data_IF_967730732438
#
_entry.id   IF_967730732438
#
_cell.length_a   1.000
_cell.length_b   1.000
_cell.length_c   1.000
_cell.angle_alpha   90.00
_cell.angle_beta   90.00
_cell.angle_gamma   90.00
#
_symmetry.space_group_name_H-M   'P 1'
#
loop_
_entity.id
_entity.type
_entity.pdbx_description
1 polymer ?
#
# COMPACT_ATOMS: atom_id res chain seq x y z
N UNK A 1 -9.06 -7.40 -22.48
CA UNK A 1 -10.62 -7.26 -21.54
C UNK A 1 -10.36 -5.75 -20.73
N UNK A 2 -10.86 -4.64 -20.50
CA UNK A 2 -10.65 -3.87 -20.13
C UNK A 2 -11.79 -3.72 -18.54
N UNK A 3 -11.20 -3.73 -17.35
CA UNK A 3 -11.88 -3.76 -16.14
C UNK A 3 -12.41 -2.29 -15.86
N UNK A 4 -13.77 -2.31 -16.11
CA UNK A 4 -14.12 -1.07 -15.77
C UNK A 4 -13.64 0.26 -14.34
N UNK A 5 -13.54 -0.58 -13.18
CA UNK A 5 -13.37 -0.71 -12.14
C UNK A 5 -12.51 -1.64 -11.40
N UNK A 6 -11.19 -1.60 -11.03
CA UNK A 6 -10.23 -2.87 -10.20
C UNK A 6 -10.24 -1.78 -8.82
N UNK A 7 -10.85 -2.25 -7.70
CA UNK A 7 -10.67 -2.03 -6.38
C UNK A 7 -9.84 -3.25 -5.35
N UNK A 8 -8.87 -2.60 -4.48
CA UNK A 8 -8.25 -3.33 -3.51
C UNK A 8 -8.08 -3.27 -2.19
N UNK A 9 -8.55 -3.40 -1.25
CA UNK A 9 -8.79 -2.97 0.05
C UNK A 9 -7.28 -3.44 1.44
N UNK A 10 -6.58 -2.76 1.90
CA UNK A 10 -5.95 -3.06 2.85
C UNK A 10 -5.78 -2.88 4.15
N UNK A 11 -6.12 -3.58 5.30
CA UNK A 11 -6.14 -3.01 6.65
C UNK A 11 -4.99 -2.25 7.07
N UNK A 12 -5.00 -1.50 8.09
CA UNK A 12 -4.32 -1.02 8.42
C UNK A 12 -4.08 -0.71 9.77
N UNK A 13 -2.35 -1.53 10.73
CA UNK A 13 -2.50 -1.87 11.72
C UNK A 13 -2.82 -0.80 13.23
N UNK A 14 -3.33 -0.99 14.31
CA UNK A 14 -3.38 0.40 15.25
C UNK A 14 -1.60 0.81 15.71
N UNK A 15 -2.02 1.86 15.81
CA UNK A 15 -0.47 2.66 15.75
C UNK A 15 0.28 3.63 14.70
N UNK A 16 -0.19 3.59 13.44
CA UNK A 16 -0.17 3.94 12.10
C UNK A 16 -1.12 5.02 12.01
N UNK A 17 -0.29 6.08 11.64
CA UNK A 17 -1.16 7.71 10.98
C UNK A 17 -0.98 7.33 9.61
N UNK A 18 -1.97 7.15 8.59
CA UNK A 18 -1.83 7.43 7.33
C UNK A 18 -2.51 8.96 6.61
N UNK A 19 -2.18 9.65 6.18
CA UNK A 19 -2.31 10.88 5.29
C UNK A 19 -2.21 10.66 4.05
N UNK A 20 -3.22 11.32 3.02
CA UNK A 20 -3.00 11.07 1.63
C UNK A 20 -3.50 12.39 1.18
N UNK A 21 -2.33 13.02 0.04
CA UNK A 21 -2.41 14.31 -0.18
C UNK A 21 -2.02 13.86 -1.51
N UNK A 22 -3.39 14.76 -2.49
CA UNK A 22 -2.80 14.37 -3.91
C UNK A 22 -2.02 13.35 -4.62
N UNK A 23 -2.23 12.11 -4.04
CA UNK A 23 -1.36 10.67 -4.34
C UNK A 23 -0.24 10.42 -3.60
N UNK A 24 0.26 11.29 -3.10
CA UNK A 24 1.36 11.44 -2.12
C UNK A 24 1.09 10.55 -1.12
N UNK A 25 1.09 9.73 -0.52
CA UNK A 25 0.85 8.57 0.94
C UNK A 25 2.02 9.57 1.69
N UNK A 26 2.10 9.65 2.93
CA UNK A 26 2.19 9.58 4.20
C UNK A 26 2.47 9.08 5.42
N UNK A 27 3.09 8.19 5.91
CA UNK A 27 3.10 6.98 7.00
C UNK A 27 3.52 7.65 8.28
N UNK A 28 2.73 7.89 9.31
CA UNK A 28 3.11 8.60 10.60
C UNK A 28 3.19 7.15 11.26
N UNK A 29 4.55 6.63 11.81
CA UNK A 29 4.28 5.54 12.81
C UNK A 29 5.27 6.14 14.13
N UNK A 30 5.68 5.13 15.18
CA UNK A 30 6.27 5.51 16.37
C UNK A 30 7.40 5.72 16.38
N UNK A 31 8.47 5.51 15.22
CA UNK A 31 9.82 6.02 14.76
C UNK A 31 9.90 6.53 13.92
N UNK A 32 9.08 7.24 13.06
CA UNK A 32 9.62 8.42 12.01
C UNK A 32 8.23 8.61 11.40
N UNK A 33 8.19 9.10 10.48
CA UNK A 33 7.59 9.65 9.16
C UNK A 33 8.14 9.13 8.19
N UNK A 34 7.42 8.61 6.85
CA UNK A 34 7.90 7.91 5.50
C UNK A 34 6.27 8.64 4.86
N UNK A 35 7.37 9.20 3.60
CA UNK A 35 6.11 9.71 2.94
C UNK A 35 6.89 8.74 0.98
N UNK A 36 5.73 8.38 0.31
CA UNK A 36 6.43 8.65 -1.11
C UNK A 36 5.00 8.98 -2.17
N UNK A 37 5.57 9.03 -3.20
CA UNK A 37 4.48 9.60 -4.09
C UNK A 37 3.94 8.41 -5.41
N UNK A 38 3.05 8.30 -5.65
CA UNK A 38 2.82 7.99 -6.70
C UNK A 38 2.36 8.88 -7.95
N UNK A 39 2.53 10.23 -8.12
CA UNK A 39 1.85 10.95 -9.02
C UNK A 39 1.91 9.80 -10.75
N UNK A 40 3.05 9.21 -10.34
CA UNK A 40 3.24 8.63 -11.61
C UNK A 40 2.28 7.59 -12.18
N UNK A 41 1.55 7.00 -11.40
CA UNK A 41 0.24 6.58 -11.41
C UNK A 41 -1.09 7.00 -11.46
N UNK A 42 -1.75 6.44 -12.18
CA UNK A 42 -3.47 7.28 -11.67
C UNK A 42 -4.28 6.14 -11.02
N UNK A 43 -4.05 5.99 -9.84
CA UNK A 43 -4.47 5.29 -8.93
C UNK A 43 -4.92 6.33 -8.52
N UNK A 44 -6.18 6.07 -7.79
CA UNK A 44 -7.25 6.41 -6.61
C UNK A 44 -7.09 5.87 -5.33
N UNK A 45 -6.60 6.71 -4.42
CA UNK A 45 -6.46 6.14 -2.80
C UNK A 45 -7.17 6.73 -2.07
N UNK A 46 -8.34 5.94 -1.00
CA UNK A 46 -9.36 6.42 -0.10
C UNK A 46 -9.21 5.63 0.81
N UNK A 47 -9.16 6.81 2.26
CA UNK A 47 -8.94 5.97 3.43
C UNK A 47 -10.44 5.91 3.81
N UNK A 48 -11.11 4.78 3.73
CA UNK A 48 -12.38 4.17 4.46
C UNK A 48 -11.95 4.18 5.80
N UNK A 49 -12.79 4.49 6.80
CA UNK A 49 -13.04 4.42 8.08
C UNK A 49 -14.46 3.46 8.28
N UNK A 50 -14.49 2.39 9.11
CA UNK A 50 -15.26 1.33 9.38
C UNK A 50 -15.79 1.91 10.44
N UNK A 51 -17.08 1.70 10.58
CA UNK A 51 -17.63 2.24 12.00
C UNK A 51 -17.15 1.46 13.25
N UNK A 52 -16.18 0.58 13.09
CA UNK A 52 -15.51 -0.09 14.18
C UNK A 52 -14.00 0.77 14.63
N UNK A 53 -14.17 1.71 13.85
CA UNK A 53 -12.62 2.97 14.31
C UNK A 53 -11.43 2.30 12.97
N UNK A 54 -11.24 1.09 13.04
CA UNK A 54 -10.22 0.81 11.90
C UNK A 54 -10.23 1.39 10.54
N UNK A 55 -8.89 1.70 10.43
CA UNK A 55 -8.68 2.26 8.78
C UNK A 55 -8.34 1.53 8.12
N UNK A 56 -9.73 1.55 6.86
CA UNK A 56 -9.22 0.79 5.54
C UNK A 56 -8.56 1.66 4.54
N UNK A 57 -7.72 1.11 3.80
CA UNK A 57 -7.32 2.31 2.52
C UNK A 57 -7.24 0.94 1.30
N UNK A 58 -8.31 2.07 0.73
CA UNK A 58 -8.94 1.40 -0.72
C UNK A 58 -7.99 2.07 -1.54
N UNK A 59 -7.81 1.04 -2.30
CA UNK A 59 -7.11 1.94 -3.67
C UNK A 59 -8.13 1.47 -5.19
N UNK A 60 -8.26 2.61 -5.68
CA UNK A 60 -9.43 2.25 -7.05
C UNK A 60 -8.59 3.19 -8.37
N UNK A 61 -8.09 1.93 -9.33
CA UNK A 61 -7.99 1.90 -10.38
C UNK A 61 -9.08 2.15 -11.10
N UNK A 62 -9.64 3.33 -12.31
CA UNK A 62 -10.34 3.24 -13.46
C UNK A 62 -9.73 3.25 -14.60
N UNK A 63 -10.62 2.34 -15.49
CA UNK A 63 -10.37 1.76 -16.63
C UNK A 63 -8.97 0.93 -16.84
N UNK A 64 -9.23 -0.47 -15.78
CA UNK A 64 -7.78 -1.18 -15.27
C UNK A 64 -7.66 -1.56 -16.88
N UNK A 65 -6.25 -2.00 -17.34
CA UNK A 65 -5.51 -2.45 -18.26
C UNK A 65 -4.80 -3.34 -17.14
N UNK A 66 -4.56 -4.73 -18.18
CA UNK A 66 -3.02 -5.46 -17.04
C UNK A 66 -2.09 -4.66 -16.33
N UNK A 67 -1.58 -3.27 -16.85
CA UNK A 67 -0.06 -2.91 -16.73
C UNK A 67 -0.72 -2.18 -15.40
N UNK A 68 -2.17 -1.68 -15.13
CA UNK A 68 -2.70 -0.86 -14.09
C UNK A 68 -3.06 -1.79 -12.50
N UNK A 69 -3.36 -3.08 -13.18
CA UNK A 69 -3.87 -3.95 -12.22
C UNK A 69 -2.35 -4.44 -11.35
N UNK A 70 -1.34 -4.72 -12.12
CA UNK A 70 0.04 -5.31 -11.82
C UNK A 70 0.30 -3.68 -11.16
N UNK A 71 -0.12 -2.48 -11.36
CA UNK A 71 0.40 -1.26 -10.70
C UNK A 71 0.17 -0.69 -9.22
N UNK A 72 -1.57 -1.70 -9.23
CA UNK A 72 -2.17 -1.85 -7.83
C UNK A 72 -1.52 -2.01 -6.87
N UNK A 73 -0.90 -3.41 -7.27
CA UNK A 73 -0.50 -4.62 -6.33
C UNK A 73 1.23 -4.35 -5.93
N UNK A 74 1.51 -3.59 -6.86
CA UNK A 74 2.96 -2.80 -6.60
C UNK A 74 2.79 -1.67 -5.59
N UNK A 75 1.95 -0.57 -5.83
CA UNK A 75 1.48 0.38 -4.79
C UNK A 75 0.66 -0.32 -2.92
N UNK A 76 0.17 -1.32 -3.33
CA UNK A 76 0.03 -2.15 -1.97
C UNK A 76 1.33 -2.73 -1.18
N UNK A 77 1.88 -3.48 -1.65
CA UNK A 77 3.39 -3.62 -1.35
C UNK A 77 3.99 -2.77 -0.77
N UNK A 78 4.31 -1.24 -1.31
CA UNK A 78 4.89 -0.50 -1.25
C UNK A 78 4.39 0.28 -0.06
N UNK A 79 3.12 0.21 0.28
CA UNK A 79 2.07 0.61 1.94
C UNK A 79 2.92 -0.33 2.63
N UNK A 80 2.11 -1.98 2.23
CA UNK A 80 3.32 -2.58 3.28
C UNK A 80 4.30 -2.41 4.04
N UNK A 81 5.50 -1.97 2.96
CA UNK A 81 6.59 -1.75 3.37
C UNK A 81 6.93 -0.96 3.64
N UNK A 82 6.38 0.36 3.90
CA UNK A 82 6.57 1.97 4.89
C UNK A 82 5.32 1.66 5.83
N UNK A 83 4.40 0.78 6.48
CA UNK A 83 4.20 -0.03 7.56
C UNK A 83 5.03 -0.49 8.50
N UNK A 84 5.73 -1.55 8.02
CA UNK A 84 6.70 -2.32 8.43
C UNK A 84 8.17 -1.67 8.73
N UNK A 85 8.32 -0.28 7.88
CA UNK A 85 9.39 0.29 7.80
C UNK A 85 9.22 1.60 9.17
N UNK A 86 7.80 1.83 9.22
CA UNK A 86 7.82 2.68 10.58
C UNK A 86 7.65 1.97 11.83
N UNK A 87 7.56 0.44 12.01
CA UNK A 87 7.33 0.00 13.16
C UNK A 87 9.00 -0.78 13.35
N UNK A 88 9.34 -1.32 12.41
CA UNK A 88 10.86 -2.04 12.25
C UNK A 88 11.74 -0.71 12.07
N UNK A 89 12.55 -0.79 13.31
CA UNK A 89 13.88 0.03 13.03
C UNK A 89 14.82 -0.12 11.80
N UNK A 90 15.08 0.90 11.24
CA UNK A 90 15.87 0.70 9.75
C UNK A 90 17.34 0.42 10.34
N UNK A 91 17.25 -0.96 10.56
CA UNK A 91 19.18 -1.98 10.28
C UNK A 91 19.24 -1.69 8.46
N UNK A 92 19.66 -0.79 8.26
CA UNK A 92 20.26 -0.50 6.63
C UNK A 92 21.71 -1.71 6.81
N UNK A 93 21.50 -2.53 6.48
CA UNK A 93 22.72 -3.73 6.48
C UNK A 93 22.47 -3.57 4.45
N UNK A 94 23.20 -3.70 3.82
CA UNK A 94 23.48 -3.66 2.18
C UNK A 94 23.94 -4.67 2.21
N UNK A 95 22.53 -5.57 1.88
CA UNK A 95 22.71 -6.70 1.13
C UNK A 95 21.21 -7.23 0.94
N UNK A 96 20.80 -7.06 -0.27
CA UNK A 96 19.30 -7.77 -0.87
C UNK A 96 18.50 -7.92 -0.08
N UNK A 97 17.46 -7.34 0.66
CA UNK A 97 16.36 -8.11 0.98
C UNK A 97 15.16 -7.91 0.37
N UNK A 98 14.88 -9.62 -0.32
CA UNK A 98 14.26 -9.81 -1.40
C UNK A 98 12.91 -10.58 -0.32
N UNK A 99 11.87 -9.41 0.30
CA UNK A 99 11.12 -9.84 1.13
C UNK A 99 9.99 -9.93 -0.08
N UNK A 100 9.66 -11.31 -0.02
CA UNK A 100 8.23 -11.28 -1.22
C UNK A 100 7.78 -11.06 -2.13
N UNK A 101 8.38 -12.02 -3.04
CA UNK A 101 8.17 -12.95 -4.12
C UNK A 101 6.60 -13.39 -3.73
N UNK A 102 5.53 -13.00 -3.61
CA UNK A 102 4.56 -13.60 -3.25
C UNK A 102 4.83 -15.33 -4.34
N UNK A 103 5.41 -16.14 -3.99
CA UNK A 103 5.05 -17.42 -4.65
C UNK A 103 4.15 -18.19 -3.63
N UNK A 104 2.69 -17.75 -4.18
CA UNK A 104 1.46 -18.49 -3.69
C UNK A 104 1.59 -19.70 -4.65
N UNK A 105 1.35 -20.35 -3.63
CA UNK A 105 0.86 -22.17 -3.48
C UNK A 105 0.55 -22.33 -2.04
N UNK A 106 -0.70 -22.21 -1.18
CA UNK A 106 -1.61 -23.03 -1.71
C UNK A 106 -1.39 -24.28 -1.73
N UNK A 107 -1.95 -25.26 -0.98
CA UNK A 107 -2.71 -26.46 -0.92
C UNK A 107 -1.88 -27.54 -0.81
N UNK A 108 -2.00 -28.78 0.29
CA UNK A 108 -1.71 -30.29 0.41
C UNK A 108 -0.22 -30.77 0.75
#
# INVERSE_FOLDING_TARGET
MKTILSSETMDIPDGVKIKINARVIEVEGPRGKLSRDFKHLNLDFQLIKDEEGKRKLKIDAWFATRKTSAAIRTALSHVENLITGCYQGVQIQNEICVCSLSHQCLHH
#
